data_IF_922909388397
#
_entry.id   IF_922909388397
#
_cell.length_a   1.000
_cell.length_b   1.000
_cell.length_c   1.000
_cell.angle_alpha   90.00
_cell.angle_beta   90.00
_cell.angle_gamma   90.00
#
_symmetry.space_group_name_H-M   'P 1'
#
loop_
_entity.id
_entity.type
_entity.pdbx_description
1 polymer ?
#
# COMPACT_ATOMS: atom_id res chain seq x y z
N UNK A 1 -13.02 14.62 -5.42
CA UNK A 1 -13.38 15.34 -6.16
C UNK A 1 -14.21 14.32 -6.98
N UNK A 2 -15.15 15.50 -7.83
CA UNK A 2 -15.88 14.52 -9.54
C UNK A 2 -14.83 13.84 -10.07
N UNK A 3 -13.99 14.15 -10.23
CA UNK A 3 -12.96 13.75 -11.33
C UNK A 3 -11.94 12.16 -11.19
N UNK A 4 -12.39 11.85 -9.75
CA UNK A 4 -11.59 10.90 -9.68
C UNK A 4 -12.79 9.44 -9.07
N UNK A 5 -13.59 10.12 -9.73
CA UNK A 5 -15.13 8.99 -9.90
C UNK A 5 -15.62 9.08 -11.63
N UNK A 6 -15.07 10.06 -11.84
CA UNK A 6 -16.07 10.23 -13.56
C UNK A 6 -14.55 9.38 -14.54
N UNK A 7 -13.39 9.66 -13.90
CA UNK A 7 -12.28 9.65 -15.04
C UNK A 7 -12.36 7.39 -15.02
N UNK A 8 -12.06 7.12 -14.42
CA UNK A 8 -12.39 5.67 -13.74
C UNK A 8 -13.44 4.96 -14.49
N UNK A 9 -15.11 5.40 -14.92
CA UNK A 9 -16.09 5.06 -14.74
C UNK A 9 -15.55 4.91 -16.56
N UNK A 10 -15.52 6.63 -16.87
CA UNK A 10 -15.11 6.76 -18.22
C UNK A 10 -14.07 5.42 -18.67
N UNK A 11 -13.09 5.06 -18.03
CA UNK A 11 -12.01 3.80 -18.74
C UNK A 11 -12.88 2.70 -18.77
N UNK A 12 -13.11 1.97 -17.52
CA UNK A 12 -14.42 0.95 -17.64
C UNK A 12 -15.35 1.23 -19.25
N UNK A 13 -15.86 1.75 -19.33
CA UNK A 13 -16.98 1.80 -20.48
C UNK A 13 -15.95 1.64 -21.69
N UNK A 14 -15.12 2.41 -21.83
CA UNK A 14 -14.07 2.52 -22.95
C UNK A 14 -13.36 0.98 -23.03
N UNK A 15 -13.18 0.50 -22.32
CA UNK A 15 -12.77 -1.12 -21.84
C UNK A 15 -13.76 -1.97 -22.89
N UNK A 16 -14.90 -1.37 -21.97
CA UNK A 16 -16.05 -2.35 -22.96
C UNK A 16 -16.25 -2.42 -24.36
N UNK A 17 -15.88 -1.23 -24.89
CA UNK A 17 -16.56 -1.40 -26.28
C UNK A 17 -15.10 -1.67 -26.85
N UNK A 18 -13.73 -1.77 -26.11
CA UNK A 18 -12.58 -2.34 -26.92
C UNK A 18 -12.96 -3.91 -26.75
N UNK A 19 -13.33 -4.22 -25.87
CA UNK A 19 -13.73 -6.13 -25.08
C UNK A 19 -14.90 -6.26 -26.85
N UNK A 20 -16.10 -5.20 -26.80
CA UNK A 20 -17.18 -5.28 -27.65
C UNK A 20 -16.39 -5.18 -29.54
N UNK A 21 -15.70 -4.63 -29.67
CA UNK A 21 -15.09 -4.42 -31.14
C UNK A 21 -14.00 -5.77 -31.25
N UNK A 22 -12.87 -5.89 -30.45
CA UNK A 22 -12.49 -7.06 -30.30
C UNK A 22 -13.25 -8.42 -30.41
N UNK A 23 -14.30 -8.84 -29.86
CA UNK A 23 -15.23 -10.04 -29.96
C UNK A 23 -16.22 -10.01 -31.48
N UNK A 24 -16.09 -9.10 -31.72
CA UNK A 24 -17.21 -8.89 -33.04
C UNK A 24 -15.93 -9.34 -34.35
N UNK A 25 -14.46 -8.81 -34.15
CA UNK A 25 -14.13 -8.70 -35.51
C UNK A 25 -12.74 -9.82 -35.04
N UNK A 26 -12.69 -10.54 -34.06
CA UNK A 26 -11.21 -11.75 -33.96
C UNK A 26 -12.27 -12.76 -33.32
N UNK A 27 -13.26 -12.67 -32.73
CA UNK A 27 -13.93 -13.80 -31.53
C UNK A 27 -14.89 -14.68 -32.84
N UNK A 28 -15.00 -16.33 -33.04
CA UNK A 28 -15.69 -16.91 -33.31
C UNK A 28 -17.30 -16.49 -33.06
N UNK A 29 -18.62 -16.98 -33.75
CA UNK A 29 -19.94 -17.11 -32.78
C UNK A 29 -20.28 -18.35 -31.96
N UNK A 30 -19.14 -18.87 -32.11
CA UNK A 30 -18.72 -20.36 -30.98
C UNK A 30 -18.09 -20.45 -29.86
N UNK A 31 -17.28 -19.02 -29.68
CA UNK A 31 -16.38 -19.34 -28.43
C UNK A 31 -16.58 -18.60 -27.46
N UNK A 32 -16.32 -19.19 -26.13
CA UNK A 32 -17.64 -18.56 -24.75
C UNK A 32 -16.09 -17.91 -24.43
N UNK A 33 -16.62 -16.50 -23.93
CA UNK A 33 -16.29 -15.55 -23.63
C UNK A 33 -16.38 -14.69 -22.14
N UNK A 34 -15.79 -14.34 -21.21
CA UNK A 34 -15.58 -14.10 -20.01
C UNK A 34 -15.05 -12.24 -20.42
N UNK A 35 -15.42 -11.45 -19.90
CA UNK A 35 -14.60 -10.24 -19.22
C UNK A 35 -14.60 -9.62 -18.09
N UNK A 36 -13.57 -10.04 -17.61
CA UNK A 36 -12.95 -10.29 -15.95
C UNK A 36 -12.55 -8.33 -16.06
N UNK A 37 -13.84 -7.90 -14.94
CA UNK A 37 -13.29 -6.30 -14.38
C UNK A 37 -12.78 -6.56 -12.62
N UNK A 38 -11.91 -5.58 -12.50
CA UNK A 38 -11.06 -5.41 -11.29
C UNK A 38 -11.35 -4.29 -10.51
N UNK A 39 -12.21 -4.15 -9.76
CA UNK A 39 -12.19 -3.11 -8.26
C UNK A 39 -13.83 -2.14 -9.16
N UNK A 40 -14.23 -1.45 -8.81
CA UNK A 40 -15.34 -0.22 -8.33
C UNK A 40 -15.05 0.31 -10.10
N UNK A 41 -13.37 0.46 -10.14
CA UNK A 41 -13.04 1.41 -10.82
C UNK A 41 -13.19 0.89 -12.54
N UNK A 42 -13.25 -0.28 -12.59
CA UNK A 42 -13.54 -0.68 -13.96
C UNK A 42 -15.09 -1.23 -14.38
N UNK A 43 -16.04 -1.60 -13.20
CA UNK A 43 -17.18 -2.32 -13.29
C UNK A 43 -18.37 -1.36 -13.94
N UNK A 44 -17.97 -0.44 -14.65
CA UNK A 44 -18.97 -0.24 -15.19
C UNK A 44 -19.34 -0.60 -17.15
N UNK A 45 -17.80 -1.11 -17.22
CA UNK A 45 -16.99 -2.02 -18.38
C UNK A 45 -18.82 -3.29 -18.26
N UNK A 46 -18.33 -4.04 -17.30
CA UNK A 46 -19.11 -5.57 -17.44
C UNK A 46 -20.66 -4.85 -17.54
N UNK A 47 -21.07 -3.51 -16.56
CA UNK A 47 -22.61 -3.11 -16.51
C UNK A 47 -22.78 -3.04 -17.59
N UNK A 48 -22.03 -2.54 -18.67
CA UNK A 48 -22.31 -2.34 -20.18
C UNK A 48 -22.46 -3.11 -21.25
N UNK A 49 -21.34 -4.43 -20.93
CA UNK A 49 -21.47 -4.97 -22.03
C UNK A 49 -22.65 -6.26 -21.65
N UNK A 50 -23.47 -6.36 -20.41
CA UNK A 50 -24.22 -7.08 -19.41
C UNK A 50 -25.32 -6.49 -20.39
N UNK A 51 -25.43 -5.36 -20.41
CA UNK A 51 -26.92 -4.77 -21.36
C UNK A 51 -27.00 -4.50 -22.46
N UNK A 52 -25.46 -4.75 -23.74
CA UNK A 52 -25.73 -4.26 -24.83
C UNK A 52 -24.86 -5.76 -25.75
N UNK A 53 -24.35 -6.76 -24.81
CA UNK A 53 -24.05 -8.19 -25.29
C UNK A 53 -23.86 -9.11 -24.39
N UNK A 54 -25.34 -9.71 -24.01
CA UNK A 54 -25.31 -10.69 -23.10
C UNK A 54 -24.75 -11.96 -23.18
N UNK A 55 -24.28 -12.05 -24.42
CA UNK A 55 -23.39 -13.38 -24.44
C UNK A 55 -21.83 -13.37 -24.08
N UNK A 56 -21.48 -11.94 -23.70
CA UNK A 56 -20.45 -12.13 -22.97
C UNK A 56 -20.37 -12.25 -21.16
N UNK A 57 -19.89 -13.23 -20.71
CA UNK A 57 -19.85 -13.89 -19.19
C UNK A 57 -19.15 -12.43 -18.82
N UNK A 58 -19.74 -12.25 -17.49
CA UNK A 58 -18.83 -10.80 -16.60
C UNK A 58 -18.47 -11.61 -15.10
N UNK A 59 -17.10 -11.32 -14.78
CA UNK A 59 -16.89 -11.56 -13.56
C UNK A 59 -16.19 -10.01 -12.75
N UNK A 60 -16.64 -9.95 -12.10
CA UNK A 60 -16.20 -9.03 -10.92
C UNK A 60 -15.16 -9.63 -9.96
N UNK A 61 -13.98 -8.77 -9.39
CA UNK A 61 -13.29 -8.80 -8.63
C UNK A 61 -12.62 -7.46 -7.75
N UNK A 62 -13.72 -7.30 -6.41
CA UNK A 62 -12.86 -6.81 -5.19
C UNK A 62 -11.82 -7.39 -4.77
N UNK A 63 -10.05 -6.35 -4.99
CA UNK A 63 -9.69 -6.78 -4.13
C UNK A 63 -9.83 -5.83 -2.19
N UNK A 64 -10.64 -5.24 -2.25
CA UNK A 64 -10.77 -4.66 -0.99
C UNK A 64 -11.73 -3.21 -0.94
N UNK A 65 -12.90 -3.58 -0.46
CA UNK A 65 -13.99 -2.71 -0.65
C UNK A 65 -14.51 -1.12 -0.33
N UNK A 66 -14.81 -0.66 -1.05
CA UNK A 66 -14.60 1.39 -0.80
C UNK A 66 -14.76 1.32 0.36
N UNK A 67 -15.83 0.76 0.98
CA UNK A 67 -16.61 1.36 2.19
C UNK A 67 -15.08 0.64 3.65
N UNK A 68 -14.79 -0.33 3.45
CA UNK A 68 -13.38 -1.27 3.99
C UNK A 68 -12.30 -0.23 4.25
N UNK A 69 -11.92 0.43 3.33
CA UNK A 69 -10.75 1.46 2.72
C UNK A 69 -11.44 2.76 3.76
N UNK A 70 -12.03 2.89 3.62
CA UNK A 70 -12.79 4.57 4.08
C UNK A 70 -12.88 4.58 5.56
N UNK A 71 -13.73 3.35 6.01
CA UNK A 71 -13.64 3.03 7.54
C UNK A 71 -12.46 2.98 8.02
N UNK A 72 -11.53 1.88 7.46
CA UNK A 72 -10.52 1.97 8.40
C UNK A 72 -9.46 2.94 8.21
N UNK A 73 -9.15 3.51 6.52
CA UNK A 73 -8.80 5.04 6.63
C UNK A 73 -8.88 6.29 7.27
N UNK A 74 -10.39 6.29 7.90
CA UNK A 74 -10.89 7.33 9.20
C UNK A 74 -10.39 6.69 10.57
N UNK A 75 -9.61 5.71 10.89
CA UNK A 75 -9.54 5.55 11.98
C UNK A 75 -10.80 4.81 12.83
N UNK A 76 -11.92 4.16 12.25
CA UNK A 76 -12.71 3.53 12.87
C UNK A 76 -12.76 1.94 12.54
N UNK A 77 -12.72 1.35 13.82
CA UNK A 77 -12.70 -0.13 13.82
C UNK A 77 -13.80 -0.68 12.97
N UNK A 78 -13.00 -1.39 12.00
CA UNK A 78 -13.91 -2.27 11.26
C UNK A 78 -14.09 -3.33 11.07
N UNK A 79 -13.30 -4.61 11.66
CA UNK A 79 -13.30 -6.44 11.47
C UNK A 79 -14.60 -6.16 12.96
N UNK A 80 -14.12 -4.94 14.15
CA UNK A 80 -14.82 -5.44 15.57
C UNK A 80 -16.58 -5.26 15.54
N UNK A 81 -16.56 -4.12 14.50
CA UNK A 81 -18.26 -3.74 14.41
C UNK A 81 -18.64 -4.05 13.03
N UNK A 82 -17.94 -5.04 12.24
CA UNK A 82 -18.33 -5.26 11.23
C UNK A 82 -19.98 -5.34 10.61
N UNK A 83 -20.63 -6.41 11.94
CA UNK A 83 -21.65 -6.39 11.76
C UNK A 83 -22.88 -5.38 11.75
N UNK A 84 -22.32 -4.45 12.79
CA UNK A 84 -23.38 -3.48 12.94
C UNK A 84 -23.01 -1.95 12.14
N UNK A 85 -22.30 -2.05 11.28
CA UNK A 85 -21.98 -1.05 10.33
C UNK A 85 -23.27 -0.77 9.22
N UNK A 86 -23.59 0.65 9.05
CA UNK A 86 -24.48 0.91 7.74
C UNK A 86 -23.40 1.31 7.09
N UNK A 87 -23.33 0.72 6.12
CA UNK A 87 -22.42 1.28 4.86
C UNK A 87 -22.98 2.10 4.12
N UNK A 88 -23.88 2.26 3.64
CA UNK A 88 -24.64 3.11 3.42
C UNK A 88 -24.54 4.66 3.57
N UNK A 89 -25.11 4.18 5.07
CA UNK A 89 -24.84 5.77 5.66
C UNK A 89 -23.62 6.12 5.87
N UNK A 90 -22.49 5.18 6.08
CA UNK A 90 -21.07 5.75 5.94
C UNK A 90 -20.42 6.13 5.10
N UNK A 91 -21.04 5.49 3.47
CA UNK A 91 -20.73 6.16 2.21
C UNK A 91 -21.02 7.33 2.33
N UNK A 92 -22.46 8.33 2.69
CA UNK A 92 -22.81 9.82 2.54
C UNK A 92 -21.63 10.10 3.65
N UNK A 93 -21.05 9.74 4.83
CA UNK A 93 -20.76 10.11 5.54
C UNK A 93 -19.32 11.09 4.74
N UNK A 94 -18.32 9.87 4.36
CA UNK A 94 -17.25 9.60 4.13
C UNK A 94 -17.75 10.39 2.61
N UNK A 95 -18.45 10.65 1.65
CA UNK A 95 -18.03 11.20 0.33
C UNK A 95 -18.15 10.27 -0.49
N UNK A 96 -18.31 8.90 -0.72
CA UNK A 96 -18.10 7.75 -1.29
C UNK A 96 -18.62 7.38 -2.34
N UNK A 97 -20.39 7.50 -1.80
CA UNK A 97 -21.27 7.04 -2.68
C UNK A 97 -21.60 7.25 -3.53
N UNK A 98 -21.08 7.82 -4.67
CA UNK A 98 -21.05 7.04 -6.15
C UNK A 98 -19.99 5.97 -6.15
N UNK A 99 -18.83 5.82 -5.45
CA UNK A 99 -18.10 4.66 -5.93
C UNK A 99 -18.34 3.38 -5.16
N UNK A 100 -19.07 3.49 -3.96
CA UNK A 100 -19.75 2.41 -2.98
C UNK A 100 -20.84 1.70 -3.87
N UNK A 101 -21.91 2.49 -4.14
CA UNK A 101 -23.02 2.17 -5.08
C UNK A 101 -22.84 1.09 -6.13
N UNK A 102 -21.44 1.73 -6.85
CA UNK A 102 -21.51 1.44 -8.21
C UNK A 102 -20.48 -0.19 -8.38
N UNK A 103 -20.03 -0.31 -6.68
CA UNK A 103 -18.96 -1.15 -6.44
C UNK A 103 -20.14 -2.61 -5.94
N UNK A 104 -21.37 -1.89 -5.16
CA UNK A 104 -22.39 -2.81 -4.89
C UNK A 104 -23.17 -3.40 -6.19
N UNK A 105 -23.58 -2.45 -6.79
CA UNK A 105 -24.12 -3.06 -8.14
C UNK A 105 -23.06 -3.66 -9.02
N UNK A 106 -22.21 -3.20 -8.66
CA UNK A 106 -21.66 -4.55 -10.28
C UNK A 106 -21.39 -6.02 -8.79
N UNK A 107 -20.78 -5.96 -7.94
CA UNK A 107 -21.32 -7.43 -7.17
C UNK A 107 -22.39 -7.80 -6.95
N UNK A 108 -23.49 -6.87 -7.09
CA UNK A 108 -24.97 -7.77 -7.46
C UNK A 108 -25.57 -8.42 -8.58
N UNK A 109 -25.01 -7.78 -9.70
CA UNK A 109 -25.07 -7.66 -11.22
C UNK A 109 -24.68 -8.65 -11.80
N UNK A 110 -23.27 -8.72 -11.58
CA UNK A 110 -22.10 -9.78 -12.78
C UNK A 110 -22.52 -11.45 -12.54
N UNK A 111 -22.47 -11.95 -13.67
CA UNK A 111 -22.38 -12.92 -13.64
C UNK A 111 -21.55 -13.98 -12.34
N UNK A 112 -20.35 -13.55 -12.05
CA UNK A 112 -19.47 -14.52 -11.07
C UNK A 112 -19.12 -13.03 -10.62
N UNK A 113 -18.91 -13.50 -9.08
CA UNK A 113 -18.23 -12.19 -7.78
C UNK A 113 -17.48 -12.69 -7.00
N UNK A 114 -16.05 -11.85 -7.15
CA UNK A 114 -15.47 -13.24 -6.30
C UNK A 114 -14.36 -12.21 -5.76
N UNK A 115 -13.91 -12.10 -4.46
CA UNK A 115 -12.76 -11.81 -4.12
C UNK A 115 -11.33 -12.63 -3.68
N UNK A 116 -10.12 -11.52 -3.16
CA UNK A 116 -8.94 -12.00 -2.73
C UNK A 116 -8.62 -13.15 -1.83
N UNK A 117 -9.64 -12.40 -0.67
CA UNK A 117 -9.88 -13.40 0.68
C UNK A 117 -10.53 -13.58 1.51
N UNK A 118 -10.87 -14.16 2.23
CA UNK A 118 -11.97 -14.70 3.42
C UNK A 118 -11.87 -13.56 3.96
N UNK A 119 -10.91 -12.34 4.78
CA UNK A 119 -11.38 -11.06 5.49
C UNK A 119 -12.34 -10.49 3.98
N UNK A 120 -11.79 -9.90 3.15
CA UNK A 120 -12.35 -9.34 2.16
C UNK A 120 -14.23 -10.27 1.56
N UNK A 121 -14.15 -11.14 1.71
CA UNK A 121 -15.63 -11.81 1.79
C UNK A 121 -16.55 -11.49 2.51
N UNK A 122 -15.92 -11.44 3.76
CA UNK A 122 -16.63 -10.80 5.37
C UNK A 122 -17.09 -9.44 4.69
N UNK A 123 -15.92 -8.91 4.45
CA UNK A 123 -16.30 -6.80 4.22
C UNK A 123 -17.39 -7.16 2.85
N UNK A 124 -17.20 -8.34 1.93
CA UNK A 124 -18.72 -8.11 0.66
C UNK A 124 -19.96 -8.30 1.89
N UNK A 125 -19.88 -9.63 2.34
CA UNK A 125 -20.99 -9.74 3.15
C UNK A 125 -22.10 -8.60 3.65
N UNK A 126 -21.13 -7.78 4.38
CA UNK A 126 -21.61 -6.86 5.37
C UNK A 126 -21.33 -5.42 4.66
N UNK A 127 -21.34 -5.40 4.06
CA UNK A 127 -20.64 -3.70 3.77
C UNK A 127 -21.19 -3.37 2.08
N UNK A 128 -21.14 -4.94 1.54
CA UNK A 128 -21.81 -4.84 0.14
C UNK A 128 -23.26 -5.71 -0.13
N UNK A 129 -23.39 -6.23 0.65
CA UNK A 129 -24.75 -6.69 0.87
C UNK A 129 -25.33 -8.33 0.22
N UNK A 130 -23.52 -8.77 -0.46
CA UNK A 130 -23.38 -10.10 -1.31
C UNK A 130 -22.52 -10.81 -0.61
N UNK A 131 -22.92 -12.05 -0.83
CA UNK A 131 -21.37 -13.19 -0.67
C UNK A 131 -21.02 -13.24 -1.96
N UNK A 132 -19.77 -13.62 -1.77
CA UNK A 132 -18.69 -13.74 -3.14
C UNK A 132 -19.11 -15.27 -3.39
N UNK A 133 -19.05 -15.44 -5.08
CA UNK A 133 -19.57 -16.83 -5.16
C UNK A 133 -17.84 -17.37 -4.92
N UNK A 134 -16.37 -17.14 -5.27
CA UNK A 134 -15.47 -17.66 -4.96
C UNK A 134 -14.30 -16.81 -4.11
N UNK A 135 -13.24 -17.49 -3.68
CA UNK A 135 -12.57 -16.32 -3.24
C UNK A 135 -11.22 -17.03 -3.91
N UNK A 136 -10.54 -15.89 -4.64
CA UNK A 136 -9.63 -16.37 -5.42
C UNK A 136 -8.19 -15.05 -5.25
N UNK A 137 -7.72 -15.90 -4.04
CA UNK A 137 -5.78 -15.63 -3.71
C UNK A 137 -5.19 -15.05 -4.86
N UNK A 138 -4.27 -13.47 -4.88
CA UNK A 138 -3.22 -13.37 -5.48
C UNK A 138 -2.19 -14.04 -5.71
N UNK A 139 -2.05 -14.82 -7.17
CA UNK A 139 -0.74 -15.37 -7.33
C UNK A 139 0.07 -14.71 -7.03
N UNK A 140 1.07 -15.90 -6.68
CA UNK A 140 2.98 -15.39 -6.42
C UNK A 140 3.43 -16.53 -7.22
N UNK A 141 4.53 -15.50 -8.23
CA UNK A 141 5.54 -16.25 -8.71
C UNK A 141 7.06 -15.79 -8.35
N UNK A 142 7.72 -17.32 -8.40
CA UNK A 142 8.65 -17.58 -7.91
C UNK A 142 10.12 -17.48 -8.50
N UNK A 143 10.02 -16.93 -9.73
CA UNK A 143 10.90 -16.69 -10.72
C UNK A 143 11.79 -15.71 -10.81
N UNK A 144 11.19 -14.82 -9.91
CA UNK A 144 12.34 -13.56 -9.41
C UNK A 144 13.34 -13.47 -7.80
N UNK A 145 12.70 -14.98 -7.57
CA UNK A 145 13.37 -15.24 -6.18
C UNK A 145 14.94 -15.97 -6.19
N UNK A 146 15.63 -15.13 -6.14
CA UNK A 146 17.16 -15.61 -6.21
C UNK A 146 17.41 -16.80 -5.88
N UNK A 147 18.44 -17.38 -6.49
CA UNK A 147 18.93 -18.92 -5.80
C UNK A 147 19.60 -18.59 -4.14
N UNK A 148 19.71 -19.20 -3.21
CA UNK A 148 20.32 -19.21 -2.24
C UNK A 148 21.41 -18.38 -2.00
N UNK A 149 22.41 -19.01 -3.02
CA UNK A 149 23.96 -18.38 -2.79
C UNK A 149 23.59 -16.56 -3.14
N UNK A 150 23.27 -16.81 -4.37
CA UNK A 150 22.78 -15.20 -4.61
C UNK A 150 22.19 -14.55 -4.07
N UNK A 151 21.12 -14.79 -3.13
CA UNK A 151 20.25 -14.44 -2.10
C UNK A 151 21.05 -13.65 -0.74
N UNK A 152 22.54 -15.04 -0.45
CA UNK A 152 22.83 -14.38 0.48
C UNK A 152 24.04 -13.62 0.40
N UNK A 153 23.97 -13.58 -0.85
CA UNK A 153 25.05 -12.67 -1.03
C UNK A 153 24.94 -11.01 -1.56
N UNK A 154 23.66 -11.01 -1.84
CA UNK A 154 22.70 -9.65 -1.93
C UNK A 154 22.26 -9.41 -0.71
N UNK A 155 21.89 -10.05 -0.06
CA UNK A 155 21.16 -9.73 1.29
C UNK A 155 21.97 -9.12 2.37
N UNK A 156 23.55 -9.78 2.52
CA UNK A 156 24.74 -9.72 2.84
C UNK A 156 24.64 -8.15 2.05
N UNK A 157 25.12 -7.68 1.49
CA UNK A 157 25.63 -6.42 0.70
C UNK A 157 24.44 -5.19 0.53
N UNK A 158 23.20 -5.75 0.27
CA UNK A 158 22.52 -4.68 1.01
C UNK A 158 21.92 -4.37 2.65
N UNK A 159 22.29 -5.07 3.41
CA UNK A 159 22.44 -4.86 5.05
C UNK A 159 23.63 -3.61 5.06
N UNK A 160 24.79 -4.29 4.55
CA UNK A 160 26.27 -3.45 4.69
C UNK A 160 25.25 -2.07 4.19
N UNK A 161 25.30 -1.87 2.81
CA UNK A 161 24.09 -0.02 2.69
C UNK A 161 23.28 0.21 3.89
N UNK A 162 22.33 -0.54 3.92
CA UNK A 162 21.14 -0.21 4.94
C UNK A 162 22.03 0.69 6.34
N UNK A 163 23.10 0.04 6.68
CA UNK A 163 23.73 0.06 8.19
C UNK A 163 24.29 1.50 7.77
N UNK A 164 25.37 1.41 6.36
CA UNK A 164 25.97 2.40 6.17
C UNK A 164 25.26 4.22 5.68
N UNK A 165 24.25 3.74 5.47
CA UNK A 165 23.14 5.20 5.14
C UNK A 165 22.39 5.05 6.29
N UNK A 166 22.36 4.71 7.16
CA UNK A 166 21.73 4.84 8.26
C UNK A 166 23.05 5.46 9.25
N UNK A 167 23.83 4.91 9.73
CA UNK A 167 25.11 5.43 10.11
C UNK A 167 25.69 7.10 9.75
N UNK A 168 25.59 7.55 8.36
CA UNK A 168 25.62 8.44 7.63
C UNK A 168 24.58 9.58 7.94
N UNK A 169 23.34 9.13 7.63
CA UNK A 169 21.90 10.15 8.14
C UNK A 169 21.95 10.53 9.50
N UNK A 170 22.03 9.30 10.40
CA UNK A 170 21.96 9.94 11.81
C UNK A 170 23.13 10.25 12.53
N UNK A 171 24.24 9.67 12.13
CA UNK A 171 25.19 10.40 12.73
C UNK A 171 26.04 9.82 13.96
N UNK A 172 25.48 8.29 13.54
CA UNK A 172 25.79 7.30 14.43
C UNK A 172 26.87 6.37 14.03
N UNK A 173 27.22 5.21 14.89
CA UNK A 173 28.28 4.04 14.91
C UNK A 173 27.46 2.69 15.68
N UNK A 174 27.17 2.09 14.61
CA UNK A 174 27.04 0.42 15.50
C UNK A 174 28.22 -0.26 15.91
N UNK A 175 28.73 -0.37 17.39
CA UNK A 175 29.48 -1.08 17.64
C UNK A 175 28.90 -2.61 17.72
N UNK A 176 28.07 -3.25 17.57
CA UNK A 176 27.13 -4.23 17.31
C UNK A 176 26.44 -4.17 16.41
N UNK A 177 26.39 -5.32 15.38
CA UNK A 177 25.10 -5.41 14.05
C UNK A 177 23.61 -5.25 14.45
N UNK A 178 23.33 -4.27 14.47
CA UNK A 178 22.03 -4.28 14.40
C UNK A 178 20.68 -5.04 14.08
N UNK A 179 19.93 -5.57 14.35
CA UNK A 179 18.39 -5.76 14.26
C UNK A 179 17.65 -4.98 12.70
N UNK A 180 17.58 -5.44 11.77
CA UNK A 180 16.93 -4.59 10.72
C UNK A 180 15.25 -5.01 10.80
N UNK A 181 14.43 -4.18 11.18
CA UNK A 181 13.12 -4.29 10.82
C UNK A 181 13.09 -3.49 9.45
N UNK A 182 11.60 -3.76 8.79
CA UNK A 182 10.97 -2.71 8.25
C UNK A 182 9.81 -3.08 7.38
N UNK A 183 9.01 -2.04 6.98
CA UNK A 183 7.58 -2.15 6.25
C UNK A 183 8.01 -1.44 5.17
N UNK A 184 7.20 -1.86 4.27
CA UNK A 184 6.71 -1.40 2.86
C UNK A 184 5.64 -1.31 2.37
N UNK A 185 5.51 -0.24 1.07
CA UNK A 185 4.12 -0.58 0.63
C UNK A 185 3.70 0.58 0.54
N UNK A 186 2.15 1.24 -0.54
CA UNK A 186 1.98 2.44 -0.42
C UNK A 186 1.63 3.25 0.85
N UNK A 187 1.68 4.85 0.69
CA UNK A 187 1.27 5.43 1.97
C UNK A 187 0.71 5.44 2.07
N UNK A 188 -0.16 4.61 2.53
CA UNK A 188 -1.66 4.64 3.45
C UNK A 188 -1.56 4.86 5.37
N UNK A 189 -1.52 5.63 5.74
CA UNK A 189 -0.95 5.81 6.79
C UNK A 189 -1.69 4.91 7.80
N UNK A 190 -2.52 4.65 7.63
CA UNK A 190 -3.86 3.95 8.66
C UNK A 190 -4.15 2.57 8.16
N UNK A 191 -4.73 2.44 6.89
CA UNK A 191 -4.72 1.33 6.22
C UNK A 191 -3.32 0.16 5.79
N UNK A 192 -2.55 0.45 5.94
CA UNK A 192 -0.98 -0.19 6.31
C UNK A 192 -0.50 -0.49 7.30
N UNK A 193 -0.84 0.19 8.65
CA UNK A 193 -0.31 -0.28 9.87
C UNK A 193 0.63 0.69 10.06
N UNK A 194 1.20 1.90 9.23
CA UNK A 194 2.19 3.02 9.31
C UNK A 194 2.21 3.04 10.70
N UNK A 195 1.19 3.63 11.17
CA UNK A 195 0.86 3.98 12.78
C UNK A 195 1.33 3.19 14.03
N UNK A 196 0.94 2.14 13.65
CA UNK A 196 0.48 0.58 14.43
C UNK A 196 2.14 0.33 14.36
N UNK A 197 3.30 0.55 13.23
CA UNK A 197 4.39 0.17 12.90
C UNK A 197 5.41 1.11 14.06
N UNK A 198 4.95 2.34 13.38
CA UNK A 198 5.96 3.53 14.50
C UNK A 198 5.38 3.33 16.08
N UNK A 199 4.33 3.19 16.53
CA UNK A 199 3.82 3.35 17.58
C UNK A 199 4.64 1.98 18.65
N UNK A 200 4.72 0.94 17.92
CA UNK A 200 6.08 0.20 18.42
C UNK A 200 6.99 0.06 18.68
N UNK A 201 7.97 0.83 17.31
CA UNK A 201 9.26 1.22 17.73
C UNK A 201 9.43 2.48 19.12
N UNK A 202 8.40 3.24 19.30
CA UNK A 202 8.67 4.12 20.67
C UNK A 202 8.07 3.75 21.18
N UNK A 203 7.00 2.30 21.67
CA UNK A 203 7.37 1.65 22.88
C UNK A 203 8.55 0.74 23.01
N UNK A 204 9.14 0.21 22.04
CA UNK A 204 10.12 -0.33 22.17
C UNK A 204 11.47 0.53 22.52
N UNK A 205 11.30 2.00 22.28
CA UNK A 205 12.28 2.61 22.32
C UNK A 205 12.28 3.59 23.81
N UNK A 206 11.15 3.76 23.78
CA UNK A 206 10.55 4.01 25.70
C UNK A 206 10.68 2.37 26.69
N UNK A 207 11.28 1.65 26.39
CA UNK A 207 11.24 0.66 27.28
C UNK A 207 12.84 0.67 27.70
N UNK A 208 12.81 -0.40 28.41
CA UNK A 208 14.00 -0.54 29.26
C UNK A 208 15.75 -1.25 27.77
N UNK A 209 16.11 -0.36 27.86
CA UNK A 209 17.41 -0.64 26.87
C UNK A 209 18.21 -2.12 27.07
N UNK A 210 18.42 -2.27 28.30
CA UNK A 210 18.76 -3.47 28.99
C UNK A 210 18.32 -4.69 28.43
N UNK A 211 16.73 -4.61 28.07
CA UNK A 211 15.71 -5.38 27.42
C UNK A 211 16.25 -5.92 25.93
N UNK A 212 17.14 -5.27 25.53
CA UNK A 212 17.32 -5.48 24.32
C UNK A 212 18.66 -5.88 24.01
N UNK A 213 18.51 -7.30 23.41
CA UNK A 213 20.08 -8.09 23.11
C UNK A 213 21.28 -6.72 22.10
N UNK A 214 20.57 -6.15 21.77
CA UNK A 214 21.16 -5.37 20.01
C UNK A 214 20.63 -4.28 19.94
N UNK A 215 21.45 -3.42 19.08
CA UNK A 215 20.63 -2.03 18.55
C UNK A 215 19.48 -2.56 17.80
N UNK A 216 18.17 -1.94 17.24
CA UNK A 216 16.96 -1.80 16.35
C UNK A 216 17.32 -0.68 15.23
N UNK A 217 17.19 -1.08 14.14
CA UNK A 217 16.83 0.07 13.05
C UNK A 217 15.91 -0.54 11.89
N UNK A 218 14.96 0.27 12.16
CA UNK A 218 13.71 0.25 11.21
C UNK A 218 13.94 0.64 10.48
N UNK A 219 13.40 0.33 9.21
CA UNK A 219 13.15 1.27 7.89
C UNK A 219 11.38 0.99 7.58
N UNK A 220 11.34 2.59 7.12
CA UNK A 220 9.86 2.76 6.10
C UNK A 220 10.08 2.94 5.12
N UNK A 221 9.75 1.89 4.18
CA UNK A 221 10.27 2.14 2.46
C UNK A 221 8.46 2.21 1.79
N UNK A 222 8.27 3.67 1.69
CA UNK A 222 7.08 4.19 1.20
C UNK A 222 7.02 5.34 0.39
N UNK A 223 6.91 5.59 -0.62
CA UNK A 223 6.52 6.46 -1.39
C UNK A 223 5.92 7.72 -1.24
N UNK A 224 6.77 9.04 -0.52
CA UNK A 224 5.73 9.89 -0.28
C UNK A 224 6.19 11.19 -1.46
N UNK A 225 5.42 12.71 -1.25
CA UNK A 225 6.01 13.38 -2.18
C UNK A 225 7.30 14.05 -1.35
N UNK A 226 7.99 13.73 -2.51
CA UNK A 226 9.35 14.13 -2.07
C UNK A 226 10.28 14.91 -3.40
N UNK A 227 11.07 15.81 -3.39
CA UNK A 227 11.69 16.65 -4.30
C UNK A 227 13.27 16.03 -4.70
N UNK A 228 13.08 15.00 -4.23
CA UNK A 228 14.46 13.98 -5.04
C UNK A 228 15.60 13.25 -3.65
N UNK A 229 16.53 12.87 -3.86
CA UNK A 229 17.53 12.43 -2.58
C UNK A 229 18.24 13.56 -2.53
N UNK A 230 18.29 13.27 -0.83
CA UNK A 230 19.35 13.96 -0.06
C UNK A 230 20.89 14.49 -0.81
N UNK A 231 20.96 15.65 -1.50
CA UNK A 231 22.36 16.00 -2.07
C UNK A 231 23.59 15.96 -0.93
N UNK A 232 23.20 16.00 0.27
CA UNK A 232 24.13 16.20 1.46
C UNK A 232 24.66 14.12 1.58
N UNK A 233 23.46 13.84 1.31
CA UNK A 233 23.98 12.09 1.66
C UNK A 233 24.81 11.61 0.70
N UNK A 234 24.08 11.86 -0.58
CA UNK A 234 24.63 11.52 -1.70
C UNK A 234 26.15 12.42 -2.12
N UNK A 235 27.07 13.45 -1.15
CA UNK A 235 28.27 13.98 -1.52
C UNK A 235 28.88 12.74 -0.68
N UNK A 236 27.82 12.47 0.84
CA UNK A 236 28.97 11.92 1.77
C UNK A 236 29.16 10.25 1.45
N UNK A 237 27.97 9.80 0.79
CA UNK A 237 28.40 8.21 0.30
C UNK A 237 29.61 8.41 -0.71
N UNK A 238 29.95 9.41 -1.26
CA UNK A 238 31.42 9.50 -2.31
C UNK A 238 32.48 9.94 -1.45
N UNK A 239 32.13 10.93 -0.53
CA UNK A 239 33.51 11.52 -0.12
C UNK A 239 33.33 11.27 1.36
N UNK A 240 33.74 10.40 2.44
CA UNK A 240 34.08 10.59 3.89
C UNK A 240 33.90 12.34 4.18
N UNK A 241 34.07 13.01 4.02
CA UNK A 241 34.67 14.36 4.38
C UNK A 241 33.33 15.47 4.13
N UNK A 242 32.67 14.79 3.21
CA UNK A 242 31.33 15.84 2.61
C UNK A 242 30.83 15.65 4.10
N UNK A 243 30.28 17.14 4.46
CA UNK A 243 29.27 17.64 5.17
C UNK A 243 28.24 17.20 5.05
N UNK A 244 27.71 17.05 6.26
CA UNK A 244 25.98 16.57 6.17
C UNK A 244 24.76 18.00 6.61
N UNK A 245 23.85 18.46 5.82
CA UNK A 245 23.27 19.75 6.25
C UNK A 245 22.48 19.22 7.92
N UNK A 246 22.68 19.93 8.72
CA UNK A 246 22.27 19.94 10.19
C UNK A 246 20.49 20.63 9.82
N UNK A 247 20.15 21.51 8.89
CA UNK A 247 19.01 21.57 8.91
C UNK A 247 17.58 20.83 8.30
N UNK A 248 18.52 19.43 8.03
CA UNK A 248 17.47 18.93 7.19
C UNK A 248 17.44 17.50 8.14
N UNK A 249 15.58 16.89 8.34
CA UNK A 249 15.58 16.08 9.36
C UNK A 249 16.36 14.49 8.62
N UNK A 250 17.05 14.04 10.32
CA UNK A 250 18.08 12.75 9.57
C UNK A 250 17.66 11.72 9.43
N UNK A 251 16.76 11.46 9.89
CA UNK A 251 15.75 10.28 9.55
C UNK A 251 15.11 9.64 8.20
N UNK A 252 15.26 10.40 7.22
CA UNK A 252 14.98 10.82 6.08
C UNK A 252 16.38 10.11 4.90
N UNK A 253 16.09 9.47 3.52
CA UNK A 253 17.36 9.37 2.74
C UNK A 253 16.72 10.50 1.27
N UNK A 254 15.45 11.37 1.69
CA UNK A 254 15.05 12.38 0.16
C UNK A 254 14.15 13.27 1.26
N UNK A 255 13.95 14.67 0.15
CA UNK A 255 13.82 15.49 0.50
C UNK A 255 12.45 15.59 0.75
N UNK A 256 11.45 15.62 1.54
CA UNK A 256 9.99 15.74 1.75
C UNK A 256 9.29 17.26 0.83
N UNK A 257 8.33 16.74 0.34
CA UNK A 257 7.89 17.93 -0.05
C UNK A 257 7.24 18.86 0.95
N UNK A 258 6.61 18.37 1.81
CA UNK A 258 5.98 18.79 2.88
C UNK A 258 6.07 18.08 4.66
N UNK A 259 6.91 18.09 5.16
CA UNK A 259 7.82 17.51 5.69
C UNK A 259 6.52 17.45 7.32
N UNK A 260 6.72 19.04 7.41
CA UNK A 260 5.74 19.68 8.57
C UNK A 260 4.70 18.74 9.05
N UNK A 261 4.01 18.61 7.44
CA UNK A 261 2.33 17.60 7.00
C UNK A 261 2.67 16.32 7.23
N UNK A 262 4.15 15.72 6.98
CA UNK A 262 3.87 13.93 6.97
C UNK A 262 3.45 13.47 7.90
N UNK A 263 2.35 12.29 8.05
CA UNK A 263 2.17 11.73 9.03
C UNK A 263 3.33 10.88 10.11
N UNK A 264 4.52 10.42 9.42
CA UNK A 264 5.92 9.62 9.98
C UNK A 264 6.38 10.51 10.59
N UNK A 265 6.91 11.40 9.89
CA UNK A 265 7.48 12.69 10.78
C UNK A 265 7.01 13.25 12.08
N UNK A 266 5.47 13.80 11.60
CA UNK A 266 4.87 14.17 12.67
C UNK A 266 4.95 13.21 14.23
N UNK A 267 4.68 12.00 13.97
CA UNK A 267 4.69 10.72 15.09
C UNK A 267 6.08 10.97 15.64
N UNK A 268 7.12 10.43 15.04
CA UNK A 268 8.45 10.05 15.29
C UNK A 268 8.90 11.52 15.91
N UNK A 269 8.65 12.77 15.81
CA UNK A 269 9.00 13.84 16.24
C UNK A 269 9.07 13.56 17.73
N UNK A 270 10.09 14.32 18.82
CA UNK A 270 9.80 14.49 19.73
C UNK A 270 9.80 13.46 20.70
N UNK A 271 10.17 12.54 20.09
CA UNK A 271 10.29 11.00 20.46
C UNK A 271 11.94 10.49 20.76
N UNK A 272 12.18 9.47 21.74
CA UNK A 272 13.37 9.01 21.47
C UNK A 272 13.80 8.03 20.36
N UNK A 273 12.77 7.94 18.68
CA UNK A 273 13.36 7.44 17.83
C UNK A 273 14.29 8.93 17.32
N UNK A 274 14.13 9.74 17.77
CA UNK A 274 15.65 11.05 17.09
C UNK A 274 16.44 11.42 17.70
N UNK A 275 16.79 10.36 18.80
CA UNK A 275 17.74 10.59 19.65
C UNK A 275 19.02 9.75 18.97
N UNK A 276 19.90 10.07 18.90
CA UNK A 276 21.20 9.25 18.57
C UNK A 276 21.27 8.17 19.32
N UNK A 277 21.06 8.59 20.49
CA UNK A 277 21.87 7.69 21.62
C UNK A 277 20.79 6.24 22.05
N UNK A 278 19.61 6.90 20.78
CA UNK A 278 18.42 5.22 21.53
C UNK A 278 18.75 4.13 20.89
N UNK A 279 18.70 2.67 21.28
CA UNK A 279 18.72 1.63 20.97
C UNK A 279 17.93 1.57 19.82
N UNK A 280 16.76 2.39 19.46
CA UNK A 280 16.58 2.01 18.94
C UNK A 280 16.18 3.10 17.61
N UNK A 281 16.65 3.23 16.47
CA UNK A 281 16.37 4.25 15.32
C UNK A 281 15.82 3.52 14.47
N UNK A 282 15.03 5.23 13.75
CA UNK A 282 13.93 4.66 12.66
C UNK A 282 14.94 5.47 11.14
N UNK A 283 15.01 5.00 9.77
CA UNK A 283 14.76 5.26 8.47
C UNK A 283 13.68 5.55 7.67
N UNK A 284 13.90 6.78 7.38
CA UNK A 284 12.38 6.57 6.31
C UNK A 284 12.74 7.09 4.50
N UNK A 285 12.21 6.05 4.06
CA UNK A 285 12.49 6.08 2.46
C UNK A 285 11.44 6.63 1.86
N UNK A 286 11.30 7.78 1.72
CA UNK A 286 9.51 8.12 0.83
C UNK A 286 9.78 7.95 -0.79
N UNK A 287 10.42 7.15 -1.21
CA UNK A 287 10.59 6.95 -2.47
C UNK A 287 10.33 5.27 -2.95
N UNK A 288 9.80 5.28 -4.26
CA UNK A 288 9.84 4.19 -4.59
C UNK A 288 11.20 3.42 -4.87
N UNK A 289 11.32 2.28 -4.40
CA UNK A 289 12.42 1.28 -4.45
C UNK A 289 12.42 0.17 -5.85
N UNK A 290 13.53 0.22 -6.67
CA UNK A 290 13.49 -0.42 -7.88
C UNK A 290 14.24 -1.40 -7.61
N UNK A 291 13.11 -2.88 -7.75
CA UNK A 291 13.63 -3.95 -7.41
C UNK A 291 14.95 -4.64 -8.36
N UNK A 292 15.48 -3.71 -9.02
CA UNK A 292 16.94 -4.43 -9.47
C UNK A 292 18.22 -4.28 -8.77
#
# INVERSE_FOLDING_TARGET
>A
GQWDYIEPVLFGFAAAKVIESYVQNFCSPTDKIAAHFHEWMTSSGGLYLMKHDPNIATVFTTHATVMGRSIAGNGMPLYGDLTKLNADELARKFGVVAKHSLEKTAAEQYDCFTTVSDLTARECKYLLHKDVDLVTPNGFEDDFVWADDVLKQKRKAAREQMIAVAEICLGIHYDTDPLIVGTSGRYEFKNKGLDVFVDSLIQLADGPAAALKRPVLAYITVPAGNVGPRKDLQARLKDPNAQMDPSVIRNITHYLSAPEWDPIIGKIKNTKLMDPTSPVQVMFVPSYLNGV
#
